data_IF_868273453015
#
_entry.id   IF_868273453015
#
_cell.length_a   1.000
_cell.length_b   1.000
_cell.length_c   1.000
_cell.angle_alpha   90.00
_cell.angle_beta   90.00
_cell.angle_gamma   90.00
#
_symmetry.space_group_name_H-M   'P 1'
#
loop_
_entity.id
_entity.type
_entity.pdbx_description
1 polymer ?
#
# COMPACT_ATOMS: atom_id res chain seq x y z
N UNK A 1 7.88 2.24 -32.00
CA UNK A 1 8.33 1.93 -31.04
C UNK A 1 8.66 -0.11 -31.37
N UNK A 2 9.57 -0.37 -30.60
CA UNK A 2 9.56 -1.95 -30.76
C UNK A 2 8.16 -2.70 -29.83
N UNK A 3 7.78 -2.09 -28.91
CA UNK A 3 6.49 -2.57 -28.31
C UNK A 3 5.73 -1.91 -28.75
N UNK A 4 5.38 -1.39 -29.86
CA UNK A 4 4.19 -0.93 -30.35
C UNK A 4 4.19 -2.14 -31.73
N UNK A 5 5.55 -2.36 -31.83
CA UNK A 5 5.24 -3.88 -32.97
C UNK A 5 5.04 -4.91 -32.79
N UNK A 6 5.29 -5.19 -30.79
CA UNK A 6 4.89 -6.07 -30.66
C UNK A 6 3.45 -6.11 -30.04
N UNK A 7 2.71 -5.44 -30.01
CA UNK A 7 1.75 -4.99 -29.09
C UNK A 7 0.70 -4.15 -30.00
N UNK A 8 0.06 -4.67 -31.48
CA UNK A 8 -0.68 -3.63 -32.00
C UNK A 8 -1.88 -3.05 -31.66
N UNK A 9 -2.07 -1.58 -32.05
CA UNK A 9 -2.94 -1.03 -31.31
C UNK A 9 -2.63 0.07 -29.92
N UNK A 10 -1.26 -0.20 -29.60
CA UNK A 10 -0.77 0.13 -28.41
C UNK A 10 -0.28 1.87 -29.33
N UNK A 11 -0.20 2.67 -28.51
CA UNK A 11 0.21 3.62 -28.81
C UNK A 11 0.61 4.89 -27.44
N UNK A 12 2.53 4.87 -27.31
CA UNK A 12 2.73 5.12 -26.40
C UNK A 12 2.73 6.55 -26.17
N UNK A 13 2.44 7.35 -25.05
CA UNK A 13 1.96 8.78 -24.55
C UNK A 13 3.31 8.82 -23.00
N UNK A 14 3.40 10.13 -23.04
CA UNK A 14 4.23 10.40 -22.15
C UNK A 14 3.33 11.55 -20.93
N UNK A 15 2.95 10.89 -20.07
CA UNK A 15 1.58 11.83 -19.30
C UNK A 15 2.70 12.40 -18.01
N UNK A 16 2.79 13.60 -17.75
CA UNK A 16 3.65 14.47 -16.74
C UNK A 16 2.63 15.22 -15.44
N UNK A 17 2.56 14.88 -14.50
CA UNK A 17 1.85 15.74 -13.18
C UNK A 17 2.86 16.16 -11.93
N UNK A 18 3.08 17.02 -11.91
CA UNK A 18 3.95 17.64 -10.84
C UNK A 18 5.46 17.33 -11.64
N UNK A 19 6.20 16.56 -10.62
CA UNK A 19 7.13 15.69 -10.78
C UNK A 19 7.38 14.29 -11.46
N UNK A 20 6.43 13.90 -11.40
CA UNK A 20 5.99 12.52 -11.65
C UNK A 20 5.66 12.72 -13.39
N UNK A 21 6.28 11.30 -14.13
CA UNK A 21 6.07 11.20 -15.23
C UNK A 21 6.26 9.30 -15.39
N UNK A 22 5.39 9.33 -16.22
CA UNK A 22 4.55 7.79 -16.79
C UNK A 22 4.96 7.62 -17.88
N UNK A 23 4.59 6.62 -18.65
CA UNK A 23 4.22 6.56 -20.13
C UNK A 23 3.32 5.34 -20.34
N UNK A 24 2.30 5.73 -20.96
CA UNK A 24 1.10 4.65 -21.08
C UNK A 24 0.58 5.02 -22.23
N UNK A 25 -0.22 4.04 -22.95
CA UNK A 25 -1.65 4.04 -24.03
C UNK A 25 -2.66 4.36 -23.46
N UNK A 26 -3.22 5.41 -24.54
CA UNK A 26 -4.85 5.39 -24.18
C UNK A 26 -5.71 4.95 -25.33
N UNK A 27 -4.88 4.31 -26.10
CA UNK A 27 -5.38 3.04 -27.07
C UNK A 27 -5.45 1.64 -26.08
N UNK A 28 -6.15 0.49 -26.61
CA UNK A 28 -6.23 -0.63 -26.49
C UNK A 28 -5.29 -1.08 -27.33
N UNK A 29 -4.68 -2.80 -26.76
CA UNK A 29 -3.83 -3.54 -27.54
C UNK A 29 -4.10 -4.66 -27.64
N UNK A 30 -3.33 -5.18 -28.71
CA UNK A 30 -3.54 -7.00 -29.00
C UNK A 30 -2.30 -7.76 -29.22
N UNK A 31 -2.69 -8.84 -29.02
CA UNK A 31 -1.56 -9.84 -28.91
C UNK A 31 -1.85 -11.14 -30.14
N UNK A 32 -0.93 -11.00 -30.65
CA UNK A 32 -0.94 -12.73 -31.35
C UNK A 32 -1.95 -13.78 -30.61
N UNK A 33 -3.08 -14.00 -31.98
CA UNK A 33 -3.48 -15.46 -31.15
C UNK A 33 -2.90 -16.35 -30.48
N UNK A 34 -1.71 -16.55 -30.91
CA UNK A 34 -0.94 -18.08 -30.13
C UNK A 34 -0.34 -17.80 -29.59
N UNK A 35 -0.19 -16.11 -28.72
CA UNK A 35 0.59 -15.76 -27.63
C UNK A 35 -0.61 -15.52 -26.41
N UNK A 36 -1.97 -16.18 -26.96
CA UNK A 36 -3.46 -15.55 -25.94
C UNK A 36 -3.04 -16.47 -24.59
N UNK A 37 -3.24 -18.07 -24.97
CA UNK A 37 -3.17 -18.88 -24.10
C UNK A 37 -2.16 -18.99 -23.36
N UNK A 38 -1.24 -18.05 -23.41
CA UNK A 38 0.33 -17.50 -22.62
C UNK A 38 0.35 -16.42 -22.00
N UNK A 39 -0.04 -15.45 -22.16
CA UNK A 39 -0.31 -13.68 -21.60
C UNK A 39 -1.81 -13.88 -20.64
N UNK A 40 -1.73 -13.51 -19.65
CA UNK A 40 -2.87 -12.76 -19.28
C UNK A 40 -2.82 -11.66 -19.23
N UNK A 41 -2.15 -10.62 -19.63
CA UNK A 41 -2.27 -8.94 -19.43
C UNK A 41 -0.51 -9.20 -20.41
N UNK A 42 -0.57 -7.38 -20.63
CA UNK A 42 1.09 -6.77 -20.28
C UNK A 42 0.72 -5.70 -19.45
N UNK A 43 2.12 -5.54 -18.46
CA UNK A 43 1.37 -4.71 -17.67
C UNK A 43 2.14 -3.23 -18.44
N UNK A 44 1.66 -2.36 -17.52
CA UNK A 44 2.68 -1.06 -17.92
C UNK A 44 1.92 -0.19 -18.94
N UNK A 45 0.75 -0.93 -19.47
CA UNK A 45 0.31 -0.08 -20.81
C UNK A 45 -0.97 0.90 -20.37
N UNK A 46 -1.49 0.54 -19.39
CA UNK A 46 -2.96 1.25 -19.43
C UNK A 46 -3.10 2.45 -17.99
N UNK A 47 -2.87 1.65 -16.66
CA UNK A 47 -3.13 1.61 -15.03
C UNK A 47 -2.14 3.12 -14.80
N UNK A 48 -2.82 4.04 -14.44
CA UNK A 48 -1.84 5.03 -13.32
C UNK A 48 -1.52 4.94 -12.23
N UNK A 49 -0.32 5.37 -11.22
CA UNK A 49 0.24 4.89 -10.49
C UNK A 49 -0.99 6.01 -9.02
N UNK A 50 -1.64 4.91 -8.41
CA UNK A 50 -2.64 5.82 -7.66
C UNK A 50 -1.85 7.43 -6.67
N UNK A 51 -2.85 8.34 -6.89
CA UNK A 51 -2.92 10.10 -6.33
C UNK A 51 -3.89 9.65 -5.32
N UNK A 52 -3.78 8.99 -4.14
CA UNK A 52 -3.59 10.13 -2.82
C UNK A 52 -4.03 11.33 -2.41
N UNK A 53 -4.71 12.04 -2.47
CA UNK A 53 -4.20 12.98 -1.43
C UNK A 53 -4.56 12.96 0.07
N UNK A 54 -3.43 12.99 0.74
CA UNK A 54 -3.06 13.09 2.28
C UNK A 54 -4.28 13.88 2.60
N UNK A 55 -5.06 12.73 3.73
CA UNK A 55 -5.98 13.09 4.60
C UNK A 55 -5.99 14.77 5.26
N UNK A 56 -7.15 15.35 4.62
CA UNK A 56 -7.07 16.71 5.23
C UNK A 56 -7.20 16.91 6.71
N UNK A 57 -5.79 17.03 7.15
CA UNK A 57 -5.88 17.47 8.67
C UNK A 57 -7.63 17.89 9.67
N UNK A 58 -8.18 16.93 10.36
CA UNK A 58 -9.47 17.96 10.38
C UNK A 58 -8.99 18.95 11.74
N UNK A 59 -9.83 20.04 11.49
CA UNK A 59 -9.83 21.18 12.00
C UNK A 59 -9.84 20.99 13.58
N UNK A 60 -9.02 21.33 14.61
CA UNK A 60 -9.22 21.45 15.67
C UNK A 60 -10.34 22.50 16.04
N UNK A 61 -11.54 22.12 16.26
CA UNK A 61 -12.38 22.73 17.20
C UNK A 61 -12.44 22.89 17.75
N UNK A 62 -11.92 24.43 18.32
CA UNK A 62 -11.70 24.91 20.06
C UNK A 62 -12.89 25.11 21.19
N UNK A 63 -12.73 23.83 21.32
CA UNK A 63 -13.77 23.44 22.80
C UNK A 63 -13.20 23.20 23.93
N UNK A 64 -13.24 23.37 25.34
CA UNK A 64 -12.45 22.98 26.40
C UNK A 64 -13.10 22.03 26.93
N UNK A 65 -12.15 20.45 25.70
CA UNK A 65 -12.37 19.36 26.07
C UNK A 65 -10.85 19.35 26.60
N UNK A 66 -10.07 17.98 27.28
CA UNK A 66 -9.01 17.53 28.11
C UNK A 66 -8.09 18.05 26.78
N UNK A 67 -7.16 18.34 27.02
CA UNK A 67 -6.17 18.47 25.51
C UNK A 67 -5.90 17.38 25.35
N UNK A 68 -6.46 16.87 24.19
CA UNK A 68 -6.35 14.96 23.52
C UNK A 68 -5.89 14.95 22.30
N UNK A 69 -4.21 14.35 22.61
CA UNK A 69 -3.22 14.46 21.26
C UNK A 69 -3.72 13.95 19.97
N UNK A 70 -5.06 12.99 20.59
CA UNK A 70 -5.49 12.13 18.79
C UNK A 70 -5.18 10.85 19.46
N UNK A 71 -4.91 10.12 18.44
CA UNK A 71 -4.92 8.58 18.63
C UNK A 71 -3.28 8.70 18.83
N UNK A 72 -2.61 7.64 20.29
CA UNK A 72 -1.17 7.46 20.05
C UNK A 72 -1.20 5.82 19.97
N UNK A 73 0.40 5.18 19.72
CA UNK A 73 0.73 4.01 20.24
C UNK A 73 -0.05 3.33 21.64
N UNK A 74 0.28 4.39 22.66
CA UNK A 74 -0.36 3.73 23.97
C UNK A 74 -2.11 4.11 23.98
N UNK A 75 -2.98 4.77 23.25
CA UNK A 75 -3.75 4.58 23.17
C UNK A 75 -4.74 3.68 22.57
N UNK A 76 -3.93 2.97 21.68
CA UNK A 76 -4.25 1.79 20.58
C UNK A 76 -4.06 0.44 21.60
N UNK A 77 -2.86 0.44 22.06
CA UNK A 77 -2.44 -0.79 23.06
C UNK A 77 -3.35 -0.68 24.47
N UNK A 78 -3.85 0.42 24.89
CA UNK A 78 -4.80 0.05 25.64
C UNK A 78 -5.82 0.16 25.27
N UNK A 79 -6.62 0.31 24.33
CA UNK A 79 -7.98 -0.08 23.60
C UNK A 79 -8.18 -1.45 23.41
N UNK A 80 -6.82 -2.05 22.65
CA UNK A 80 -6.77 -3.59 22.44
C UNK A 80 -5.88 -4.43 23.23
N UNK A 81 -5.80 -3.86 24.97
CA UNK A 81 -5.25 -4.22 26.26
C UNK A 81 -3.92 -5.15 25.52
N UNK A 82 -3.44 -4.60 25.24
CA UNK A 82 -2.14 -4.71 24.99
C UNK A 82 -0.90 -4.21 25.94
N UNK A 83 -0.65 -5.13 26.66
CA UNK A 83 0.62 -4.64 27.57
C UNK A 83 1.66 -4.33 27.22
N UNK A 84 2.65 -3.84 28.65
CA UNK A 84 4.05 -3.31 28.40
C UNK A 84 5.15 -5.06 27.72
N UNK A 85 4.42 -6.25 28.72
CA UNK A 85 5.10 -7.32 27.96
C UNK A 85 4.46 -7.87 26.18
N UNK A 86 3.22 -7.67 25.82
CA UNK A 86 3.05 -8.51 24.43
C UNK A 86 4.05 -7.25 23.43
N UNK A 87 5.42 -7.80 23.38
CA UNK A 87 6.06 -7.16 22.20
C UNK A 87 6.58 -8.48 21.51
N UNK A 88 7.14 -8.74 20.49
CA UNK A 88 8.00 -9.83 19.66
C UNK A 88 9.30 -10.35 20.51
N UNK A 89 9.11 -11.13 20.56
CA UNK A 89 10.22 -12.14 21.22
C UNK A 89 11.30 -12.99 20.40
N UNK A 90 10.58 -13.71 19.21
CA UNK A 90 11.15 -14.36 18.34
C UNK A 90 11.85 -13.68 17.14
N UNK A 91 13.21 -14.00 17.46
CA UNK A 91 13.84 -13.48 15.97
C UNK A 91 13.83 -13.53 15.09
N UNK A 92 13.24 -14.87 14.46
CA UNK A 92 12.79 -15.07 12.87
C UNK A 92 11.31 -14.78 12.82
N UNK A 93 10.73 -13.88 13.37
CA UNK A 93 9.27 -13.16 13.66
C UNK A 93 9.51 -11.75 12.55
N UNK A 94 8.77 -11.52 11.59
CA UNK A 94 8.80 -10.64 10.65
C UNK A 94 7.54 -10.13 10.28
N UNK A 95 7.65 -9.04 9.97
CA UNK A 95 6.33 -8.09 9.45
C UNK A 95 7.13 -6.97 8.51
N UNK A 96 5.55 -6.64 7.86
CA UNK A 96 6.08 -5.36 6.80
C UNK A 96 4.82 -4.45 6.16
N UNK A 97 5.35 -2.89 6.19
CA UNK A 97 4.38 -2.16 5.66
C UNK A 97 4.47 -1.95 4.19
N UNK A 98 3.38 -1.77 3.49
CA UNK A 98 3.62 -1.69 1.63
C UNK A 98 2.69 -0.32 1.47
N UNK A 99 3.38 0.68 0.34
CA UNK A 99 2.50 1.43 0.23
C UNK A 99 3.15 2.14 -1.22
N UNK A 100 2.56 2.58 -1.87
CA UNK A 100 2.66 2.97 -3.32
C UNK A 100 2.61 4.42 -3.87
N UNK A 101 2.92 5.75 -2.76
CA UNK A 101 2.98 6.79 -2.92
C UNK A 101 4.61 7.02 -3.33
N UNK A 102 5.12 7.97 -3.81
CA UNK A 102 6.16 8.26 -3.89
C UNK A 102 6.72 9.07 -2.96
N UNK A 103 6.00 8.37 -1.49
CA UNK A 103 6.44 9.28 -0.38
C UNK A 103 7.71 8.07 0.63
N UNK A 104 8.16 9.06 1.13
CA UNK A 104 9.52 8.35 1.62
C UNK A 104 9.13 8.28 3.33
N UNK A 105 9.78 7.09 3.89
CA UNK A 105 9.61 7.73 5.64
C UNK A 105 10.99 7.80 5.99
N UNK A 106 11.49 8.67 6.89
CA UNK A 106 12.56 8.94 6.98
C UNK A 106 13.14 8.18 8.82
N UNK A 107 13.99 8.19 8.71
CA UNK A 107 14.63 6.88 9.88
C UNK A 107 14.56 7.85 11.03
N UNK A 108 14.68 8.95 10.76
CA UNK A 108 15.45 9.82 12.10
C UNK A 108 13.69 10.03 12.25
N UNK A 109 12.93 10.67 11.62
CA UNK A 109 11.15 10.51 11.93
C UNK A 109 10.49 9.51 12.72
N UNK A 110 10.99 8.02 12.65
CA UNK A 110 10.92 7.39 13.21
C UNK A 110 11.56 6.91 14.71
N UNK A 111 12.81 7.18 14.79
CA UNK A 111 13.33 7.43 16.22
C UNK A 111 13.01 8.78 16.54
N UNK A 112 12.44 9.88 16.29
CA UNK A 112 11.84 10.77 17.13
C UNK A 112 10.37 10.51 17.50
N UNK A 113 9.52 9.56 16.58
CA UNK A 113 8.03 8.70 17.26
C UNK A 113 8.51 7.80 17.95
N UNK A 114 8.69 6.93 17.78
CA UNK A 114 9.56 6.53 18.99
C UNK A 114 9.73 6.48 20.32
N UNK A 115 10.48 7.60 20.09
CA UNK A 115 11.12 8.61 21.35
C UNK A 115 10.15 9.11 22.44
N UNK A 116 9.27 10.15 21.57
CA UNK A 116 7.69 10.85 21.84
C UNK A 116 6.75 9.87 22.47
N UNK A 117 6.42 8.37 21.90
CA UNK A 117 5.52 7.89 22.19
C UNK A 117 5.45 6.17 22.67
N UNK A 118 6.69 5.55 21.81
CA UNK A 118 7.49 3.99 22.55
C UNK A 118 7.89 4.34 23.88
N UNK A 119 7.92 5.03 24.89
CA UNK A 119 8.37 4.75 26.39
C UNK A 119 7.61 3.53 27.21
N UNK A 120 6.26 3.20 27.01
CA UNK A 120 5.50 2.55 27.81
C UNK A 120 5.42 0.71 27.20
N UNK A 121 6.51 0.74 26.59
CA UNK A 121 6.67 -0.81 25.67
C UNK A 121 8.58 -1.00 25.17
N UNK A 122 9.13 -2.13 24.96
CA UNK A 122 9.94 -2.48 24.31
C UNK A 122 9.85 -2.24 22.93
N UNK A 123 10.69 -1.76 22.38
CA UNK A 123 10.48 -1.09 20.91
C UNK A 123 11.94 -0.94 20.01
N UNK A 124 11.72 -1.18 18.72
CA UNK A 124 12.65 -0.52 17.85
C UNK A 124 12.44 0.52 17.46
N UNK A 125 14.08 1.63 17.28
CA UNK A 125 13.66 3.17 16.64
C UNK A 125 14.09 2.92 15.52
N UNK A 126 14.57 1.68 14.88
CA UNK A 126 14.77 1.55 13.60
C UNK A 126 14.59 0.40 12.66
N UNK A 127 14.65 0.05 11.46
CA UNK A 127 13.92 -0.62 10.15
C UNK A 127 15.23 -1.38 9.90
N UNK A 128 15.07 -2.76 9.91
CA UNK A 128 16.44 -3.71 9.79
C UNK A 128 17.13 -3.61 8.88
N UNK A 129 16.76 -3.00 7.63
CA UNK A 129 16.91 -2.62 6.10
C UNK A 129 16.45 -1.85 5.77
N UNK A 130 17.34 -1.02 4.52
CA UNK A 130 16.25 -0.08 3.26
C UNK A 130 16.55 -1.06 2.32
N UNK A 131 15.48 -1.29 1.91
CA UNK A 131 15.60 -1.87 0.06
C UNK A 131 14.78 -0.70 -0.66
N UNK A 132 15.77 -0.56 -1.47
CA UNK A 132 15.41 0.73 -2.51
C UNK A 132 16.33 1.66 -2.29
N UNK A 133 16.52 2.40 -3.28
CA UNK A 133 16.94 4.08 -2.85
C UNK A 133 15.99 5.30 -2.91
N UNK A 134 16.33 5.27 -1.28
CA UNK A 134 15.40 6.88 -0.33
C UNK A 134 16.41 7.65 -1.36
N UNK A 135 16.29 8.27 -2.37
CA UNK A 135 16.52 9.49 -2.87
C UNK A 135 15.96 10.62 -1.36
N UNK A 136 16.59 11.80 -1.54
CA UNK A 136 16.47 13.00 -0.12
C UNK A 136 14.52 13.70 -0.50
N UNK A 137 13.99 12.65 -1.19
CA UNK A 137 12.45 13.11 -1.24
C UNK A 137 12.03 13.45 0.10
N UNK A 138 10.93 14.07 0.49
CA UNK A 138 10.32 14.34 1.80
C UNK A 138 9.55 13.32 1.97
N UNK A 139 9.43 13.73 3.32
CA UNK A 139 8.61 12.60 4.29
C UNK A 139 7.68 12.69 3.81
N UNK A 140 6.55 11.70 3.57
CA UNK A 140 5.33 11.18 3.42
C UNK A 140 4.36 10.97 4.60
N UNK A 141 3.43 11.70 4.76
CA UNK A 141 2.46 11.47 5.82
C UNK A 141 2.10 9.83 6.01
N UNK A 142 1.69 9.52 4.76
CA UNK A 142 1.35 8.12 4.83
C UNK A 142 2.47 7.30 4.71
N UNK A 143 3.66 7.12 4.40
CA UNK A 143 5.17 6.35 4.20
C UNK A 143 5.36 5.89 6.12
N UNK A 144 5.48 7.42 6.68
CA UNK A 144 5.53 7.46 8.37
C UNK A 144 4.45 6.80 9.09
N UNK A 145 3.29 7.16 8.43
CA UNK A 145 2.16 6.33 9.52
C UNK A 145 2.00 4.66 9.27
N UNK A 146 2.46 4.33 8.33
CA UNK A 146 2.18 3.15 8.23
C UNK A 146 3.74 2.67 9.16
N UNK A 147 4.55 2.80 8.61
CA UNK A 147 5.42 2.12 9.99
C UNK A 147 5.31 2.81 11.70
N UNK A 148 5.29 3.64 11.31
CA UNK A 148 5.43 3.97 13.22
C UNK A 148 4.49 3.08 13.71
N UNK A 149 3.11 3.05 13.10
CA UNK A 149 1.58 2.19 13.87
C UNK A 149 1.95 1.09 13.81
N UNK A 150 2.78 0.05 12.60
CA UNK A 150 3.13 -0.92 12.42
C UNK A 150 4.18 -1.50 13.91
N UNK A 151 5.39 -0.99 13.69
CA UNK A 151 6.08 -0.79 14.74
C UNK A 151 5.69 -0.53 16.09
N UNK A 152 4.97 -0.06 16.72
CA UNK A 152 4.19 0.37 18.15
C UNK A 152 3.21 -0.71 18.05
N UNK A 153 2.07 -1.28 17.32
CA UNK A 153 1.47 -2.43 17.82
C UNK A 153 2.00 -4.02 17.57
N UNK A 154 2.74 -4.54 16.65
CA UNK A 154 3.56 -5.51 15.98
C UNK A 154 5.21 -4.95 16.81
N UNK A 155 5.13 -4.35 18.02
CA UNK A 155 6.59 -3.94 18.82
C UNK A 155 7.27 -5.17 19.08
N UNK A 156 8.64 -4.52 18.90
CA UNK A 156 9.91 -5.19 19.06
C UNK A 156 10.06 -6.37 17.93
N UNK A 157 8.93 -6.12 16.97
CA UNK A 157 9.02 -7.31 15.77
C UNK A 157 10.06 -7.09 14.24
N UNK A 158 10.79 -7.78 13.73
CA UNK A 158 11.50 -7.35 12.77
C UNK A 158 11.27 -7.05 11.95
N UNK A 159 11.00 -5.51 11.47
CA UNK A 159 10.39 -4.64 10.28
C UNK A 159 11.09 -4.67 8.76
N UNK A 160 11.59 -5.06 8.33
CA UNK A 160 12.01 -4.99 7.06
C UNK A 160 11.22 -4.02 6.00
N UNK A 161 11.94 -2.62 5.63
CA UNK A 161 10.91 -1.87 4.71
C UNK A 161 10.21 -2.84 3.39
N UNK A 162 8.99 -2.30 3.24
CA UNK A 162 8.98 -3.11 2.36
C UNK A 162 9.72 -3.03 0.98
N UNK A 163 9.71 -4.15 0.45
CA UNK A 163 10.76 -4.55 -1.42
C UNK A 163 10.53 -3.23 -1.99
N UNK A 164 11.26 -2.32 -2.73
CA UNK A 164 11.05 -1.16 -3.45
C UNK A 164 10.05 -1.64 -3.70
N UNK A 165 8.62 -1.05 -4.09
CA UNK A 165 8.06 -1.37 -5.65
C UNK A 165 7.89 -0.84 -6.77
N UNK A 166 9.11 -0.08 -6.92
CA UNK A 166 10.17 0.36 -8.03
C UNK A 166 11.55 0.37 -7.64
N UNK A 167 12.18 -0.93 -8.51
CA UNK A 167 13.70 -0.79 -8.55
C UNK A 167 14.42 0.58 -8.70
N UNK A 168 15.83 0.92 -8.06
CA UNK A 168 16.34 2.39 -8.60
C UNK A 168 16.59 2.46 -9.90
N UNK A 169 15.89 3.93 -10.34
CA UNK A 169 15.01 4.17 -11.30
C UNK A 169 14.05 4.87 -11.58
N UNK A 170 13.47 5.97 -12.59
CA UNK A 170 12.52 6.07 -13.08
C UNK A 170 12.20 5.57 -14.06
N UNK A 171 11.32 4.12 -13.69
CA UNK A 171 10.69 3.56 -14.45
C UNK A 171 9.11 3.75 -14.70
N UNK A 172 8.93 4.88 -15.97
CA UNK A 172 7.63 5.47 -16.50
C UNK A 172 6.73 4.70 -16.39
N UNK A 173 7.09 3.03 -16.90
CA UNK A 173 6.09 2.18 -17.90
C UNK A 173 5.98 1.14 -16.34
N UNK A 174 6.50 0.99 -14.96
CA UNK A 174 6.06 0.30 -13.96
C UNK A 174 4.64 0.17 -13.59
N UNK A 175 3.98 0.13 -13.03
CA UNK A 175 2.95 -0.64 -11.76
C UNK A 175 3.56 -0.75 -10.60
N UNK A 176 3.53 -0.04 -9.77
CA UNK A 176 4.46 -0.40 -8.35
C UNK A 176 3.70 -1.50 -7.70
N UNK A 177 2.29 -1.26 -7.85
CA UNK A 177 1.33 -2.64 -7.35
C UNK A 177 2.19 -3.68 -7.45
N UNK A 178 2.07 -4.06 -8.71
CA UNK A 178 2.08 -5.35 -9.72
C UNK A 178 3.65 -5.61 -9.37
N UNK A 179 4.73 -4.60 -9.60
CA UNK A 179 6.16 -4.84 -9.26
C UNK A 179 6.35 -5.20 -7.78
N UNK A 180 5.79 -4.91 -6.53
CA UNK A 180 5.38 -5.43 -5.65
C UNK A 180 5.24 -7.32 -5.55
N UNK A 181 3.93 -7.11 -6.03
CA UNK A 181 3.55 -8.45 -5.89
C UNK A 181 4.22 -9.71 -6.67
N UNK A 182 4.94 -9.46 -7.95
CA UNK A 182 5.41 -10.30 -8.53
C UNK A 182 6.86 -10.56 -7.58
N UNK A 183 7.65 -9.25 -6.83
CA UNK A 183 8.39 -9.74 -6.11
C UNK A 183 8.24 -10.30 -4.75
N UNK A 184 7.20 -10.37 -4.31
CA UNK A 184 7.03 -11.26 -3.15
C UNK A 184 6.98 -12.76 -3.42
N UNK A 185 6.42 -13.25 -4.69
CA UNK A 185 6.47 -14.81 -5.62
C UNK A 185 8.23 -15.17 -5.68
N UNK A 186 9.03 -14.42 -5.96
CA UNK A 186 10.33 -13.85 -6.37
C UNK A 186 11.64 -14.37 -4.87
N UNK A 187 11.21 -14.18 -3.90
CA UNK A 187 11.99 -13.97 -2.59
C UNK A 187 11.37 -14.95 -1.65
N UNK A 188 12.15 -15.65 -0.97
CA UNK A 188 12.48 -17.53 -0.55
C UNK A 188 12.57 -17.19 0.68
N UNK A 189 12.78 -15.98 1.53
CA UNK A 189 12.62 -14.84 2.54
C UNK A 189 11.61 -14.10 3.12
N UNK A 190 10.40 -14.41 3.49
CA UNK A 190 10.04 -12.86 3.26
C UNK A 190 9.32 -12.76 4.76
N UNK A 191 8.85 -11.38 5.17
CA UNK A 191 7.81 -11.16 6.01
C UNK A 191 6.84 -11.72 6.15
N UNK A 192 6.04 -12.41 6.96
CA UNK A 192 5.11 -13.04 7.34
C UNK A 192 3.89 -12.68 7.71
N UNK A 193 3.73 -11.37 8.01
CA UNK A 193 2.79 -10.23 7.59
C UNK A 193 3.25 -9.20 7.16
N UNK A 194 2.08 -8.69 5.95
CA UNK A 194 2.28 -7.66 5.27
C UNK A 194 0.80 -6.33 5.33
N UNK A 195 0.70 -5.58 5.79
CA UNK A 195 0.07 -4.48 6.29
C UNK A 195 0.10 -3.55 4.68
N UNK A 196 -0.80 -3.39 3.93
CA UNK A 196 -0.65 -2.59 2.65
C UNK A 196 -1.74 -1.37 2.54
N UNK A 197 -1.47 -0.23 1.93
CA UNK A 197 -2.08 0.74 2.07
C UNK A 197 -2.23 1.19 0.49
N UNK A 198 -2.98 0.55 -0.46
CA UNK A 198 -3.57 0.51 -1.31
C UNK A 198 -4.72 0.21 -2.10
N UNK A 199 -5.25 0.90 -3.08
CA UNK A 199 -6.50 0.60 -3.61
C UNK A 199 -6.91 1.52 -4.81
N UNK A 200 -7.31 0.51 -5.53
CA UNK A 200 -7.89 1.25 -7.15
C UNK A 200 -9.77 1.11 -7.17
N UNK A 201 -10.27 1.79 -7.74
CA UNK A 201 -11.89 1.68 -7.95
C UNK A 201 -11.85 -0.29 -8.75
N UNK A 202 -12.78 -0.76 -8.61
CA UNK A 202 -12.63 -2.13 -8.89
C UNK A 202 -13.02 -2.06 -10.50
N UNK A 203 -14.29 -0.84 -10.37
CA UNK A 203 -14.39 -1.25 -12.03
C UNK A 203 -13.44 -0.11 -12.91
N UNK A 204 -12.75 0.11 -12.29
CA UNK A 204 -11.32 0.65 -13.29
C UNK A 204 -10.53 -0.73 -13.92
N UNK A 205 -10.78 -1.68 -13.29
CA UNK A 205 -9.76 -2.53 -13.66
C UNK A 205 -10.27 -3.31 -14.70
N UNK A 206 -9.12 -4.00 -15.28
CA UNK A 206 -9.33 -5.10 -16.20
C UNK A 206 -10.06 -6.33 -15.31
N UNK A 207 -10.60 -7.63 -16.04
CA UNK A 207 -10.95 -8.47 -15.19
C UNK A 207 -9.30 -9.40 -15.25
N UNK A 208 -8.74 -9.80 -16.57
CA UNK A 208 -7.25 -10.60 -16.65
C UNK A 208 -6.82 -9.45 -15.19
N UNK A 209 -6.70 -8.74 -15.08
CA UNK A 209 -5.80 -8.00 -14.09
C UNK A 209 -6.07 -8.66 -12.50
N UNK A 210 -7.09 -8.48 -12.26
CA UNK A 210 -8.06 -9.02 -11.09
C UNK A 210 -7.88 -9.96 -10.75
N UNK A 211 -8.23 -10.92 -11.66
CA UNK A 211 -8.00 -12.55 -11.40
C UNK A 211 -6.69 -12.78 -11.33
N UNK A 212 -5.75 -12.06 -11.98
CA UNK A 212 -4.22 -12.52 -12.13
C UNK A 212 -4.00 -12.77 -10.49
N UNK A 213 -4.22 -11.06 -10.29
CA UNK A 213 -3.71 -10.01 -8.87
C UNK A 213 -4.12 -10.98 -7.79
N UNK A 214 -5.65 -11.85 -7.77
CA UNK A 214 -5.98 -12.76 -7.11
C UNK A 214 -5.17 -14.14 -7.23
N UNK A 215 -4.45 -14.22 -8.31
CA UNK A 215 -3.87 -15.44 -8.00
C UNK A 215 -2.62 -15.56 -7.41
N UNK A 216 -1.78 -13.99 -7.39
CA UNK A 216 -0.84 -14.04 -6.93
C UNK A 216 -1.25 -13.99 -5.28
N UNK A 217 -1.99 -13.54 -4.64
CA UNK A 217 -2.85 -13.62 -3.52
C UNK A 217 -2.74 -15.12 -2.93
N UNK A 218 -3.23 -16.11 -3.79
CA UNK A 218 -3.55 -17.47 -3.14
C UNK A 218 -2.28 -17.52 -3.08
N UNK A 219 -1.31 -17.59 -4.10
CA UNK A 219 0.05 -18.12 -4.01
C UNK A 219 0.56 -17.60 -2.97
N UNK A 220 0.55 -16.73 -2.23
CA UNK A 220 1.11 -15.84 -0.94
C UNK A 220 0.07 -16.23 0.13
N UNK A 221 -1.19 -16.58 0.12
CA UNK A 221 -1.62 -17.34 1.14
C UNK A 221 -1.32 -18.45 1.42
N UNK A 222 -0.80 -19.86 0.23
CA UNK A 222 -0.72 -21.10 -0.19
C UNK A 222 0.84 -21.21 0.52
N UNK A 223 1.67 -19.89 0.69
CA UNK A 223 2.79 -19.65 1.56
C UNK A 223 2.79 -19.24 3.10
N UNK A 224 1.61 -19.62 3.18
CA UNK A 224 1.84 -18.94 4.78
C UNK A 224 1.69 -17.36 5.56
N UNK A 225 1.78 -16.90 4.13
CA UNK A 225 1.48 -15.11 4.06
C UNK A 225 0.37 -14.85 4.86
N UNK A 226 0.25 -13.33 5.42
CA UNK A 226 -0.99 -12.65 5.65
C UNK A 226 -0.65 -11.39 5.25
N UNK A 227 -1.70 -10.94 4.22
CA UNK A 227 -1.71 -9.89 3.82
C UNK A 227 -2.95 -8.96 3.99
N UNK A 228 -2.98 -8.01 4.48
CA UNK A 228 -4.12 -7.05 5.47
C UNK A 228 -4.18 -5.52 4.17
N UNK A 229 -4.90 -5.28 4.10
CA UNK A 229 -5.24 -4.33 2.97
C UNK A 229 -6.13 -3.47 3.33
N UNK A 230 -6.15 -1.93 3.73
CA UNK A 230 -7.13 -1.03 4.06
C UNK A 230 -8.65 -0.76 3.07
N UNK A 231 -9.35 -0.82 3.90
CA UNK A 231 -10.76 -0.90 2.62
C UNK A 231 -11.16 0.25 2.01
N UNK A 232 -10.68 1.32 2.36
CA UNK A 232 -10.74 2.67 1.51
C UNK A 232 -11.61 3.86 2.71
N UNK A 233 -10.88 5.04 2.12
CA UNK A 233 -11.16 5.94 2.70
C UNK A 233 -12.98 6.99 2.78
N UNK A 234 -13.68 6.34 1.22
CA UNK A 234 -14.97 6.78 0.83
C UNK A 234 -15.84 6.23 0.88
N UNK A 235 -15.91 5.12 2.24
CA UNK A 235 -17.15 4.52 2.59
C UNK A 235 -17.57 3.62 1.58
N UNK A 236 -18.24 3.35 1.52
CA UNK A 236 -19.04 2.52 -0.13
C UNK A 236 -18.94 2.79 -1.00
N UNK A 237 -18.40 4.28 -1.22
CA UNK A 237 -17.65 4.15 -2.52
C UNK A 237 -19.31 5.31 -2.95
N UNK A 238 -19.28 6.09 -4.39
CA UNK A 238 -19.97 6.33 -5.08
C UNK A 238 -19.29 6.24 -6.33
N UNK A 239 -20.80 5.21 -7.45
CA UNK A 239 -20.17 5.09 -8.79
C UNK A 239 -21.64 6.09 -9.83
N UNK A 240 -21.38 7.24 -10.36
CA UNK A 240 -22.50 7.73 -11.59
C UNK A 240 -22.44 6.79 -12.68
N UNK A 241 -23.73 6.16 -12.93
CA UNK A 241 -24.19 5.16 -13.77
C UNK A 241 -24.59 6.18 -14.80
N UNK A 242 -24.84 5.29 -15.82
CA UNK A 242 -25.94 6.24 -17.01
C UNK A 242 -27.13 6.44 -16.17
N UNK A 243 -27.69 7.79 -16.91
CA UNK A 243 -28.95 8.22 -16.75
C UNK A 243 -28.79 8.49 -15.02
N UNK A 244 -27.71 8.97 -14.07
CA UNK A 244 -27.70 9.35 -13.53
C UNK A 244 -27.91 9.09 -12.14
N UNK A 245 -28.56 7.58 -11.97
CA UNK A 245 -27.81 7.04 -11.12
C UNK A 245 -27.08 6.49 -10.53
N UNK A 246 -27.00 6.72 -9.19
CA UNK A 246 -25.65 6.28 -8.20
C UNK A 246 -25.46 5.09 -7.76
N UNK A 247 -24.35 4.05 -7.56
CA UNK A 247 -24.37 3.03 -7.21
C UNK A 247 -22.91 2.81 -5.63
N UNK A 248 -23.09 1.91 -5.40
CA UNK A 248 -21.79 1.71 -4.70
C UNK A 248 -20.78 1.20 -5.27
N UNK A 249 -19.50 1.73 -5.38
CA UNK A 249 -18.12 1.53 -5.80
C UNK A 249 -17.25 0.87 -4.91
N UNK A 250 -17.29 -0.31 -4.93
CA UNK A 250 -15.99 -1.37 -4.40
C UNK A 250 -15.14 -1.07 -4.47
N UNK A 251 -13.64 -1.17 -4.24
CA UNK A 251 -12.36 -1.32 -4.22
C UNK A 251 -11.64 -2.75 -4.38
N UNK A 252 -10.55 -2.46 -5.16
CA UNK A 252 -9.73 -3.48 -5.10
C UNK A 252 -8.21 -3.09 -4.83
N UNK A 253 -7.30 -3.46 -4.12
CA UNK A 253 -7.49 -5.21 -3.47
C UNK A 253 -8.59 -5.10 -2.71
N UNK A 254 -9.37 -4.66 -1.89
CA UNK A 254 -10.37 -4.89 -0.70
C UNK A 254 -11.26 -5.54 -1.18
N UNK A 255 -11.57 -6.02 -2.21
CA UNK A 255 -12.50 -6.72 -2.55
C UNK A 255 -11.91 -8.15 -2.42
N UNK A 256 -10.21 -8.49 -3.05
CA UNK A 256 -10.46 -9.86 -3.13
C UNK A 256 -10.91 -10.76 -1.85
N UNK A 257 -11.30 -11.76 -2.27
CA UNK A 257 -11.11 -12.94 -1.34
C UNK A 257 -10.04 -13.40 -0.35
N UNK A 258 -8.89 -13.27 -0.82
CA UNK A 258 -7.79 -13.94 -0.24
C UNK A 258 -7.04 -12.94 0.25
N UNK A 259 -7.72 -11.85 0.82
CA UNK A 259 -6.54 -10.76 1.29
C UNK A 259 -7.55 -10.28 2.63
N UNK A 260 -6.78 -10.18 3.92
CA UNK A 260 -7.80 -9.41 5.15
C UNK A 260 -8.07 -8.07 4.67
N UNK A 261 -9.16 -7.79 4.57
CA UNK A 261 -9.56 -6.50 4.32
C UNK A 261 -9.59 -5.75 6.00
N UNK A 262 -9.36 -4.61 6.14
CA UNK A 262 -9.12 -4.04 7.37
C UNK A 262 -10.45 -2.46 7.47
N UNK A 263 -11.73 -2.17 8.55
CA UNK A 263 -12.19 -1.08 7.98
C UNK A 263 -11.65 -0.14 9.22
N UNK A 264 -12.17 0.54 9.65
CA UNK A 264 -12.12 1.91 10.30
C UNK A 264 -13.23 2.46 11.53
N UNK A 265 -12.29 2.82 12.89
CA UNK A 265 -13.44 2.86 13.67
C UNK A 265 -12.90 4.25 14.32
N UNK A 266 -13.80 4.28 15.27
CA UNK A 266 -13.53 5.95 16.05
C UNK A 266 -14.34 5.26 17.70
N UNK A 267 -13.61 6.72 18.26
CA UNK A 267 -14.05 6.61 19.40
C UNK A 267 -15.21 7.71 19.50
N UNK A 268 -16.27 7.18 20.39
CA UNK A 268 -17.47 8.24 20.86
C UNK A 268 -17.55 9.65 21.27
N UNK A 269 -16.05 9.56 22.33
CA UNK A 269 -16.03 11.13 23.13
C UNK A 269 -14.37 11.02 23.17
N UNK A 270 -13.89 11.45 22.08
CA UNK A 270 -12.44 11.92 22.02
C UNK A 270 -11.70 12.51 23.58
#
# INVERSE_FOLDING_TARGET
STAERLLPGAEFHRYVKGQRSVVRSPHPYAVPAELAEHIDFVGGLHRFPAERRAASRGGAQGGRAAFHLGVTPAVLRKRYNMTGADVGALPNNSQACAQFLEQYFHPADLAEFMQLFGGGFGHRCRVDRVVGHQGGGKAGLEASLDVEYIMSTGANVSTPPCPPAVPAGRHESQEPFLAWLLLLSNMSALPWVHSVSYGDDEDSLSLAYMERVNVEFMKAGARGLTILFASGDDGAGCRRGPGGNHTFRPSFPASSPYVTTVGGTSFKNP
#
